data_IF_358534046154
#
_entry.id   IF_358534046154
#
_cell.length_a   1.000
_cell.length_b   1.000
_cell.length_c   1.000
_cell.angle_alpha   90.00
_cell.angle_beta   90.00
_cell.angle_gamma   90.00
#
_symmetry.space_group_name_H-M   'P 1'
#
loop_
_entity.id
_entity.type
_entity.pdbx_description
1 polymer ?
#
# COMPACT_ATOMS: atom_id res chain seq x y z
N UNK A 1 -24.22 -16.55 -41.21
CA UNK A 1 -22.95 -15.57 -41.59
C UNK A 1 -22.79 -15.34 -40.33
N UNK A 2 -21.40 -15.78 -40.09
CA UNK A 2 -20.64 -15.33 -38.67
C UNK A 2 -19.50 -14.54 -38.85
N UNK A 3 -19.37 -13.30 -38.55
CA UNK A 3 -18.54 -12.04 -38.43
C UNK A 3 -17.40 -12.88 -37.56
N UNK A 4 -16.27 -13.03 -38.06
CA UNK A 4 -15.22 -12.91 -37.08
C UNK A 4 -14.39 -12.05 -37.15
N UNK A 5 -14.41 -11.26 -35.99
CA UNK A 5 -13.56 -10.70 -36.71
C UNK A 5 -11.85 -10.48 -36.10
N UNK A 6 -10.95 -9.90 -36.81
CA UNK A 6 -9.16 -10.37 -37.10
C UNK A 6 -8.62 -9.15 -36.51
N UNK A 7 -8.01 -9.41 -35.04
CA UNK A 7 -6.80 -9.00 -34.54
C UNK A 7 -6.33 -8.15 -35.40
N UNK A 8 -5.91 -6.77 -34.88
CA UNK A 8 -4.53 -6.29 -35.60
C UNK A 8 -3.50 -6.63 -34.70
N UNK A 9 -2.50 -6.80 -35.61
CA UNK A 9 -0.96 -6.72 -34.66
C UNK A 9 -0.34 -5.67 -34.66
N UNK A 10 -0.41 -5.27 -33.79
CA UNK A 10 0.73 -3.50 -33.94
C UNK A 10 2.80 -4.13 -33.36
N UNK A 11 2.88 -4.61 -34.28
CA UNK A 11 4.44 -4.68 -34.41
C UNK A 11 5.05 -2.99 -33.89
N UNK A 12 5.24 -2.69 -32.57
CA UNK A 12 6.08 -1.94 -31.71
C UNK A 12 7.67 -2.17 -31.77
N UNK A 13 8.25 -1.57 -33.00
CA UNK A 13 9.48 -1.24 -33.34
C UNK A 13 10.52 -0.50 -31.81
N UNK A 14 10.84 -1.48 -31.19
CA UNK A 14 11.73 -0.49 -29.68
C UNK A 14 13.21 -0.05 -30.08
N UNK A 15 13.71 0.98 -30.67
CA UNK A 15 15.04 1.31 -31.03
C UNK A 15 15.81 1.72 -29.65
N UNK A 16 16.64 0.54 -29.10
CA UNK A 16 17.01 -0.09 -28.13
C UNK A 16 18.61 0.92 -28.29
N UNK A 17 18.40 2.57 -27.35
CA UNK A 17 19.75 3.32 -27.36
C UNK A 17 20.29 2.69 -26.24
N UNK A 18 21.60 2.03 -26.43
CA UNK A 18 22.72 1.81 -25.27
C UNK A 18 23.70 3.08 -25.12
N UNK A 19 23.31 3.84 -24.04
CA UNK A 19 24.31 4.83 -23.70
C UNK A 19 24.94 4.18 -22.44
N UNK A 20 26.04 4.41 -22.32
CA UNK A 20 26.68 3.36 -21.28
C UNK A 20 27.02 3.66 -19.69
N UNK A 21 27.93 2.98 -18.85
CA UNK A 21 28.24 3.20 -17.48
C UNK A 21 29.59 3.88 -17.15
N UNK A 22 29.31 4.91 -16.49
CA UNK A 22 30.21 5.09 -15.48
C UNK A 22 29.95 5.28 -14.07
N UNK A 23 30.16 4.69 -13.13
CA UNK A 23 30.10 4.62 -11.91
C UNK A 23 31.56 4.97 -11.55
N UNK A 24 30.69 6.20 -10.48
CA UNK A 24 31.75 7.50 -9.86
C UNK A 24 31.30 7.54 -7.87
N UNK A 25 32.78 6.98 -7.58
CA UNK A 25 32.87 7.32 -6.11
C UNK A 25 32.32 7.07 -4.94
N UNK A 26 32.56 6.16 -4.54
CA UNK A 26 32.29 5.71 -3.06
C UNK A 26 32.91 6.42 -2.06
N UNK A 27 32.42 7.24 -1.19
CA UNK A 27 32.84 7.81 -0.09
C UNK A 27 33.65 7.06 1.17
N UNK A 28 34.92 7.27 1.50
CA UNK A 28 35.58 6.21 2.42
C UNK A 28 35.00 7.18 3.86
N UNK A 29 34.77 5.97 5.00
CA UNK A 29 34.30 6.26 6.61
C UNK A 29 35.83 6.55 7.16
N UNK A 30 35.40 8.34 7.84
CA UNK A 30 36.47 8.54 8.80
C UNK A 30 35.70 9.73 9.51
N UNK A 31 35.25 9.71 10.47
CA UNK A 31 36.09 9.80 11.75
C UNK A 31 35.64 10.11 13.28
N UNK A 32 35.79 9.28 14.29
CA UNK A 32 34.99 10.22 15.52
C UNK A 32 35.87 10.68 16.37
N UNK A 33 35.76 11.28 16.99
CA UNK A 33 36.13 12.19 18.55
C UNK A 33 35.20 11.36 19.58
N UNK A 34 35.88 10.88 20.70
CA UNK A 34 35.84 10.59 21.61
C UNK A 34 36.35 12.18 22.86
N UNK A 35 35.15 12.44 23.34
CA UNK A 35 35.95 12.66 24.93
C UNK A 35 34.26 13.31 25.57
N UNK A 36 33.60 12.59 26.50
CA UNK A 36 34.94 12.18 27.67
C UNK A 36 34.89 13.40 29.09
N UNK A 37 33.95 14.08 29.36
CA UNK A 37 34.16 14.53 30.70
C UNK A 37 32.83 13.91 31.50
N UNK A 38 33.14 13.67 32.83
CA UNK A 38 31.87 13.49 33.88
C UNK A 38 32.46 14.37 34.87
N UNK A 39 32.02 15.20 35.75
CA UNK A 39 32.39 15.50 37.39
C UNK A 39 31.18 15.78 37.91
N UNK A 40 30.94 15.44 38.84
CA UNK A 40 29.28 15.31 39.82
C UNK A 40 29.82 16.21 40.84
N UNK A 41 29.10 16.63 41.81
CA UNK A 41 28.42 17.40 42.96
C UNK A 41 29.00 17.55 44.41
N UNK A 42 28.95 18.26 45.47
CA UNK A 42 27.83 18.30 45.97
C UNK A 42 27.75 19.38 47.21
N UNK A 43 26.54 19.57 47.98
CA UNK A 43 26.19 20.67 49.27
C UNK A 43 25.39 21.34 48.97
N UNK A 44 24.04 21.63 49.82
CA UNK A 44 23.56 21.86 51.41
C UNK A 44 23.67 23.65 51.26
N UNK A 45 22.60 24.13 52.15
CA UNK A 45 21.45 23.72 52.78
C UNK A 45 20.41 24.78 53.35
N UNK A 46 19.17 24.34 54.21
CA UNK A 46 18.36 25.40 54.43
C UNK A 46 18.39 26.78 55.33
N UNK A 47 17.39 27.19 56.01
CA UNK A 47 16.00 27.20 56.06
C UNK A 47 15.20 28.50 56.08
N UNK A 48 13.46 29.00 56.34
CA UNK A 48 13.07 29.62 57.33
C UNK A 48 11.37 29.68 56.50
N UNK A 49 10.57 28.99 57.75
CA UNK A 49 9.13 29.47 57.74
C UNK A 49 8.48 30.28 59.08
N UNK A 50 7.27 31.02 59.38
CA UNK A 50 6.23 30.29 59.67
C UNK A 50 4.58 30.77 58.30
N UNK A 51 3.46 30.10 58.50
CA UNK A 51 2.42 30.26 58.79
C UNK A 51 1.50 31.01 59.36
N UNK A 52 -0.09 30.79 58.88
CA UNK A 52 -1.39 31.56 59.64
C UNK A 52 -2.54 30.41 58.84
N UNK A 53 -2.86 29.85 59.59
CA UNK A 53 -4.25 29.82 60.31
C UNK A 53 -5.87 30.03 59.44
N UNK A 54 -6.70 28.55 59.34
CA UNK A 54 -7.69 28.29 59.37
C UNK A 54 -9.20 28.58 58.66
N UNK A 55 -10.42 28.07 58.24
CA UNK A 55 -10.82 26.95 59.06
C UNK A 55 -11.85 25.54 58.82
N UNK A 56 -11.69 24.99 59.12
CA UNK A 56 -13.27 23.82 59.27
C UNK A 56 -14.22 23.91 59.29
N UNK A 57 -15.52 23.32 58.01
CA UNK A 57 -16.30 22.45 58.61
C UNK A 57 -16.55 21.42 58.14
N UNK A 58 -17.53 20.64 58.70
CA UNK A 58 -17.50 18.77 58.61
C UNK A 58 -18.84 18.10 57.91
N UNK A 59 -18.58 16.69 58.11
CA UNK A 59 -19.86 15.93 57.45
C UNK A 59 -19.97 15.46 55.75
N UNK A 60 -20.03 14.78 55.30
CA UNK A 60 -20.56 13.08 55.97
C UNK A 60 -20.32 11.70 55.13
N UNK A 61 -20.58 10.96 55.60
CA UNK A 61 -20.85 9.21 55.36
C UNK A 61 -19.80 9.20 54.10
N UNK A 62 -18.98 7.51 54.58
CA UNK A 62 -18.27 6.61 53.70
C UNK A 62 -19.56 5.69 53.09
N UNK A 63 -19.50 5.38 51.97
CA UNK A 63 -19.76 3.57 51.90
C UNK A 63 -18.54 3.06 51.42
N UNK A 64 -18.36 1.51 51.84
CA UNK A 64 -17.92 0.27 52.52
C UNK A 64 -17.07 0.07 50.81
N UNK A 65 -15.83 -0.58 51.27
CA UNK A 65 -14.91 -0.81 50.44
C UNK A 65 -15.29 -2.27 50.02
N UNK A 66 -15.41 -2.48 48.14
CA UNK A 66 -15.54 -3.63 47.80
C UNK A 66 -14.10 -4.83 48.29
N UNK A 67 -14.71 -5.65 48.46
CA UNK A 67 -13.67 -6.89 49.03
C UNK A 67 -12.46 -7.27 47.48
N UNK A 68 -11.39 -6.98 47.37
CA UNK A 68 -10.56 -6.89 46.35
C UNK A 68 -9.87 -8.94 46.36
N UNK A 69 -11.10 -9.41 45.76
CA UNK A 69 -10.51 -10.87 45.49
C UNK A 69 -9.25 -11.29 44.67
N UNK A 70 -8.39 -12.51 45.67
CA UNK A 70 -6.67 -12.41 45.45
C UNK A 70 -6.85 -13.51 44.17
N UNK A 71 -6.27 -13.79 43.13
CA UNK A 71 -5.86 -14.38 42.03
C UNK A 71 -5.48 -15.25 42.50
N UNK A 72 -5.57 -16.54 42.94
CA UNK A 72 -4.93 -18.05 43.29
C UNK A 72 -3.61 -18.12 42.16
N UNK A 73 -2.45 -18.65 42.90
CA UNK A 73 -1.41 -18.55 42.53
C UNK A 73 -1.00 -19.78 41.22
N UNK A 74 -0.34 -19.31 40.76
CA UNK A 74 0.77 -19.80 39.65
C UNK A 74 0.76 -21.34 40.08
N UNK A 75 0.40 -22.25 39.14
CA UNK A 75 0.46 -23.30 38.49
C UNK A 75 1.62 -23.15 37.15
N UNK A 76 2.73 -23.63 37.70
CA UNK A 76 3.86 -23.82 36.93
C UNK A 76 3.76 -25.27 35.96
N UNK A 77 3.31 -25.58 34.61
CA UNK A 77 3.28 -26.37 33.64
C UNK A 77 4.69 -27.12 33.64
N UNK A 78 5.19 -28.29 33.93
CA UNK A 78 6.63 -29.25 33.92
C UNK A 78 6.80 -28.99 32.75
N UNK A 79 8.04 -29.35 32.78
CA UNK A 79 8.94 -29.86 31.53
C UNK A 79 8.73 -31.32 30.97
N UNK A 80 9.06 -31.46 29.85
CA UNK A 80 8.94 -32.93 29.18
C UNK A 80 7.40 -33.35 28.64
N UNK A 81 7.42 -33.35 26.69
CA UNK A 81 8.58 -34.58 26.18
C UNK A 81 8.85 -33.80 25.34
N UNK A 82 10.05 -34.44 25.04
CA UNK A 82 10.70 -34.07 23.69
C UNK A 82 10.35 -34.58 22.19
N UNK A 83 10.26 -34.05 21.32
CA UNK A 83 9.87 -34.26 20.45
C UNK A 83 10.82 -35.21 19.36
N UNK A 84 10.65 -36.51 19.04
CA UNK A 84 11.25 -37.65 18.45
C UNK A 84 11.55 -36.91 17.26
N UNK A 85 12.54 -36.77 16.99
CA UNK A 85 13.18 -36.86 15.40
C UNK A 85 12.18 -37.40 14.42
N UNK A 86 11.68 -37.50 13.66
CA UNK A 86 11.36 -38.39 12.31
C UNK A 86 12.25 -38.05 11.29
N UNK A 87 12.19 -39.25 11.20
CA UNK A 87 13.50 -39.40 9.81
C UNK A 87 13.45 -38.73 8.75
N UNK A 88 14.29 -37.93 8.53
CA UNK A 88 14.47 -37.22 6.57
C UNK A 88 14.57 -38.67 5.92
N UNK A 89 13.43 -39.63 4.99
CA UNK A 89 13.53 -39.77 4.19
C UNK A 89 13.98 -38.74 2.62
N UNK A 90 15.18 -39.80 2.30
CA UNK A 90 15.84 -38.94 1.04
C UNK A 90 14.97 -39.19 -0.03
N UNK A 91 14.37 -38.82 -0.79
CA UNK A 91 13.99 -39.30 -2.18
C UNK A 91 15.31 -39.02 -2.77
N UNK A 92 15.71 -40.28 -3.30
CA UNK A 92 16.74 -40.26 -4.38
C UNK A 92 16.49 -39.66 -6.13
N UNK A 93 17.42 -39.23 -6.55
CA UNK A 93 18.00 -38.82 -8.14
C UNK A 93 17.47 -40.01 -8.87
N UNK A 94 17.26 -39.57 -10.01
CA UNK A 94 16.92 -39.75 -11.02
C UNK A 94 15.90 -40.77 -11.66
N UNK A 95 15.06 -39.69 -12.92
CA UNK A 95 15.66 -40.24 -14.24
C UNK A 95 14.59 -39.38 -15.00
N UNK A 96 15.73 -38.76 -15.81
CA UNK A 96 15.26 -37.95 -16.95
C UNK A 96 16.62 -39.28 -18.25
N UNK A 97 15.56 -39.93 -18.93
CA UNK A 97 15.21 -39.02 -20.72
C UNK A 97 13.96 -39.52 -21.05
N UNK A 98 14.08 -39.41 -22.33
CA UNK A 98 13.86 -39.70 -23.50
C UNK A 98 13.53 -37.92 -24.58
N UNK A 99 14.78 -37.98 -25.29
CA UNK A 99 13.91 -36.27 -26.16
C UNK A 99 13.26 -37.63 -27.63
N UNK A 100 11.86 -37.14 -28.13
CA UNK A 100 12.16 -37.90 -29.44
C UNK A 100 12.21 -36.50 -30.59
N UNK A 101 12.98 -36.66 -31.32
CA UNK A 101 12.89 -35.96 -32.34
C UNK A 101 12.08 -36.38 -33.35
N UNK A 102 11.35 -35.57 -34.12
CA UNK A 102 9.99 -36.41 -35.07
C UNK A 102 9.55 -34.81 -36.18
N UNK A 103 10.21 -34.67 -36.96
CA UNK A 103 10.06 -34.34 -38.22
C UNK A 103 9.84 -32.99 -38.78
N UNK A 104 10.44 -32.37 -39.48
CA UNK A 104 10.05 -31.56 -40.59
C UNK A 104 9.79 -32.04 -41.84
N UNK A 105 8.97 -31.40 -42.45
CA UNK A 105 9.16 -31.64 -44.19
C UNK A 105 8.69 -30.07 -44.71
N UNK A 106 8.90 -29.84 -45.72
CA UNK A 106 9.10 -28.89 -46.77
C UNK A 106 7.42 -28.10 -47.80
N UNK A 107 8.53 -27.19 -47.99
CA UNK A 107 7.65 -26.56 -49.28
C UNK A 107 6.49 -26.17 -49.53
N UNK A 108 5.94 -25.25 -49.33
CA UNK A 108 5.88 -24.26 -50.81
C UNK A 108 4.58 -24.27 -51.45
N UNK A 109 3.61 -23.77 -51.93
CA UNK A 109 2.90 -22.97 -52.64
C UNK A 109 2.30 -21.78 -52.10
N UNK A 110 3.18 -21.06 -53.12
CA UNK A 110 2.52 -19.76 -53.80
C UNK A 110 0.77 -19.92 -54.42
N UNK A 111 0.04 -19.00 -55.04
CA UNK A 111 -0.84 -18.71 -55.74
C UNK A 111 -0.91 -17.05 -55.75
N UNK A 112 -0.40 -16.55 -56.48
CA UNK A 112 -1.67 -15.63 -57.65
C UNK A 112 -2.20 -14.27 -57.38
N UNK A 113 -1.92 -12.82 -57.50
CA UNK A 113 -1.93 -12.03 -57.67
C UNK A 113 -3.07 -11.77 -58.64
N UNK A 114 -4.15 -11.41 -58.52
CA UNK A 114 -5.68 -10.65 -58.65
C UNK A 114 -6.30 -9.57 -58.60
N UNK A 115 -6.03 -8.58 -59.23
CA UNK A 115 -6.31 -6.96 -59.24
C UNK A 115 -7.80 -7.04 -59.77
N UNK A 116 -7.95 -6.11 -58.84
CA UNK A 116 -9.74 -5.29 -58.79
C UNK A 116 -9.83 -4.68 -57.66
N UNK A 117 -10.09 -3.69 -58.16
CA UNK A 117 -11.72 -2.45 -57.42
C UNK A 117 -11.41 -2.07 -56.02
N UNK A 118 -10.81 -0.79 -56.12
CA UNK A 118 -10.98 0.66 -55.16
C UNK A 118 -12.48 0.44 -54.85
N UNK A 119 -12.80 0.60 -53.71
CA UNK A 119 -13.81 1.19 -53.24
C UNK A 119 -13.63 2.53 -52.55
N UNK A 120 -14.61 3.31 -52.27
CA UNK A 120 -14.44 5.12 -51.90
C UNK A 120 -13.69 5.05 -50.87
N UNK A 121 -13.47 6.42 -50.98
CA UNK A 121 -12.81 7.23 -49.27
C UNK A 121 -13.97 7.74 -48.41
N UNK A 122 -14.00 6.93 -47.63
CA UNK A 122 -14.81 6.89 -46.04
C UNK A 122 -14.08 8.24 -45.62
N UNK A 123 -13.97 8.69 -45.45
CA UNK A 123 -13.29 10.30 -44.39
C UNK A 123 -13.66 9.35 -42.77
N UNK A 124 -12.23 9.38 -42.14
CA UNK A 124 -12.73 8.96 -41.09
C UNK A 124 -13.10 10.21 -40.24
N UNK A 125 -14.40 9.89 -39.65
CA UNK A 125 -14.70 10.68 -38.61
C UNK A 125 -13.85 11.17 -37.81
N UNK A 126 -13.34 11.98 -37.49
CA UNK A 126 -12.40 12.54 -36.54
C UNK A 126 -13.46 12.47 -35.23
N UNK A 127 -13.33 11.29 -34.61
CA UNK A 127 -13.88 11.34 -33.02
C UNK A 127 -13.10 12.59 -32.43
N UNK A 128 -12.82 13.82 -31.87
CA UNK A 128 -12.66 14.30 -31.25
C UNK A 128 -12.35 14.01 -29.78
N UNK A 129 -11.09 13.19 -29.34
CA UNK A 129 -10.94 12.64 -27.91
C UNK A 129 -11.56 14.23 -27.31
N UNK A 130 -12.96 14.60 -26.65
CA UNK A 130 -12.75 14.91 -25.39
C UNK A 130 -12.07 15.31 -24.55
N UNK A 131 -11.12 16.13 -23.95
CA UNK A 131 -10.34 16.57 -22.84
C UNK A 131 -11.08 16.32 -22.17
N UNK A 132 -11.20 15.17 -21.13
CA UNK A 132 -11.82 15.95 -19.49
C UNK A 132 -11.66 16.82 -18.89
N UNK A 133 -12.83 17.21 -18.47
CA UNK A 133 -12.96 18.72 -17.92
C UNK A 133 -12.40 18.75 -16.51
N UNK A 134 -10.67 19.10 -16.50
CA UNK A 134 -10.34 19.62 -15.36
C UNK A 134 -11.33 19.57 -14.15
N UNK A 135 -10.78 18.89 -13.38
CA UNK A 135 -12.08 18.67 -12.39
C UNK A 135 -13.55 18.12 -12.24
N UNK A 136 -13.59 17.07 -12.87
CA UNK A 136 -14.28 16.16 -13.27
C UNK A 136 -13.77 15.00 -11.99
N UNK A 137 -14.77 14.49 -11.22
CA UNK A 137 -14.96 13.34 -9.78
C UNK A 137 -14.53 11.96 -10.68
N UNK A 138 -13.54 11.74 -10.50
CA UNK A 138 -13.13 10.19 -11.34
C UNK A 138 -13.94 8.79 -10.66
N UNK A 139 -14.01 8.39 -12.15
CA UNK A 139 -14.83 6.70 -11.66
C UNK A 139 -14.18 5.78 -11.00
N UNK A 140 -14.59 5.39 -9.76
CA UNK A 140 -13.63 3.98 -9.09
C UNK A 140 -14.29 2.74 -9.46
N UNK A 141 -13.61 2.51 -11.15
CA UNK A 141 -14.52 1.11 -12.60
C UNK A 141 -12.73 -0.13 -12.35
N UNK A 142 -11.65 0.39 -11.97
CA UNK A 142 -10.88 -0.59 -12.37
C UNK A 142 -9.95 0.01 -13.16
N UNK A 143 -10.53 1.17 -13.75
CA UNK A 143 -9.52 1.38 -15.55
C UNK A 143 -9.10 2.95 -14.90
N UNK A 144 -8.23 3.44 -15.17
CA UNK A 144 -7.33 4.70 -14.72
C UNK A 144 -6.94 5.40 -16.32
N UNK A 145 -7.94 6.12 -17.10
CA UNK A 145 -8.13 6.29 -18.15
C UNK A 145 -7.04 7.77 -18.36
N UNK A 146 -6.47 8.14 -19.51
CA UNK A 146 -5.81 9.25 -19.76
C UNK A 146 -6.60 10.72 -19.30
N UNK A 147 -6.36 10.86 -18.49
CA UNK A 147 -6.82 12.82 -17.70
C UNK A 147 -8.07 12.40 -17.02
N UNK A 148 -8.01 11.18 -16.40
CA UNK A 148 -8.87 10.94 -15.53
C UNK A 148 -8.69 11.74 -13.68
N UNK A 149 -7.59 11.34 -13.65
CA UNK A 149 -6.93 12.20 -11.98
C UNK A 149 -6.24 13.10 -12.74
N UNK A 150 -5.85 14.44 -12.17
CA UNK A 150 -5.40 15.81 -12.48
C UNK A 150 -3.55 15.65 -11.67
N UNK A 151 -3.58 14.51 -11.13
CA UNK A 151 -2.43 14.57 -10.15
C UNK A 151 -1.86 13.18 -10.57
N UNK A 152 -0.94 13.21 -10.33
CA UNK A 152 -0.14 11.64 -10.71
C UNK A 152 1.46 11.95 -10.54
N UNK A 153 1.73 10.82 -9.57
CA UNK A 153 3.39 10.24 -9.12
C UNK A 153 3.79 8.82 -9.19
N UNK A 154 5.23 9.34 -10.18
CA UNK A 154 5.79 7.58 -10.29
C UNK A 154 6.54 7.38 -8.73
N UNK A 155 6.22 6.80 -7.89
CA UNK A 155 6.69 6.46 -6.88
C UNK A 155 7.68 4.24 -6.67
N UNK A 156 8.44 4.76 -7.79
CA UNK A 156 9.80 3.78 -8.09
C UNK A 156 8.92 2.83 -8.78
N UNK A 157 8.53 1.49 -8.36
CA UNK A 157 7.58 1.06 -8.76
C UNK A 157 6.19 0.75 -8.92
N UNK A 158 5.63 1.84 -7.81
CA UNK A 158 4.13 2.14 -7.66
C UNK A 158 3.97 3.10 -8.98
N UNK A 159 3.26 3.45 -9.75
CA UNK A 159 2.23 4.64 -9.77
C UNK A 159 0.95 5.22 -9.24
N UNK A 160 0.97 6.57 -9.06
CA UNK A 160 -0.55 6.98 -8.04
C UNK A 160 -0.86 7.89 -8.82
N UNK A 161 -2.24 7.69 -8.57
CA UNK A 161 -2.78 8.71 -9.37
C UNK A 161 -3.74 9.61 -7.91
N UNK A 162 -4.46 10.96 -7.82
CA UNK A 162 -5.05 11.69 -7.00
C UNK A 162 -5.79 12.58 -7.41
N UNK A 163 -7.37 12.91 -6.90
CA UNK A 163 -7.72 13.89 -7.04
C UNK A 163 -8.76 14.16 -5.42
N UNK A 164 -8.79 15.47 -5.21
CA UNK A 164 -9.98 16.07 -4.14
C UNK A 164 -11.04 16.75 -5.03
N UNK A 165 -12.08 16.70 -4.22
CA UNK A 165 -13.30 17.69 -5.04
C UNK A 165 -13.52 19.04 -3.84
N UNK A 166 -12.89 19.03 -2.44
CA UNK A 166 -13.07 19.60 -1.37
C UNK A 166 -13.78 19.02 -0.20
N UNK A 167 -14.53 17.77 -0.64
CA UNK A 167 -15.52 16.87 0.12
C UNK A 167 -14.75 15.40 0.57
N UNK A 168 -14.37 14.88 -0.43
CA UNK A 168 -13.65 13.38 -0.37
C UNK A 168 -12.20 13.69 -1.24
N UNK A 169 -11.13 12.06 -1.11
CA UNK A 169 -10.53 11.96 -1.26
C UNK A 169 -10.39 11.04 -2.64
N UNK A 170 -10.45 11.00 -3.60
CA UNK A 170 -10.01 9.93 -4.51
C UNK A 170 -8.67 9.15 -5.02
N UNK A 171 -8.53 8.23 -5.12
CA UNK A 171 -7.03 7.29 -5.08
C UNK A 171 -7.22 6.31 -6.12
N UNK A 172 -6.07 6.34 -6.84
CA UNK A 172 -5.88 4.93 -7.59
C UNK A 172 -4.40 4.64 -7.56
N UNK A 173 -3.90 3.36 -7.31
CA UNK A 173 -2.38 3.17 -7.34
C UNK A 173 -2.50 2.15 -8.25
N UNK A 174 -1.13 1.69 -9.25
CA UNK A 174 -1.36 0.71 -9.87
C UNK A 174 0.59 0.36 -9.34
N UNK A 175 0.65 -1.52 -9.27
CA UNK A 175 1.71 -1.53 -8.62
C UNK A 175 1.87 -3.35 -9.46
N UNK A 176 3.24 -3.59 -9.96
CA UNK A 176 3.89 -4.78 -10.42
C UNK A 176 3.39 -6.25 -9.43
N UNK A 177 2.39 -6.23 -9.44
CA UNK A 177 2.03 -7.82 -8.36
C UNK A 177 0.92 -8.31 -8.46
N UNK A 178 0.93 -9.53 -8.05
CA UNK A 178 -0.73 -10.39 -8.36
C UNK A 178 -1.24 -10.50 -6.83
N UNK A 179 -0.50 -9.67 -5.67
CA UNK A 179 -0.78 -9.49 -4.65
C UNK A 179 -1.38 -8.45 -4.45
N UNK A 180 -1.64 -7.96 -2.68
CA UNK A 180 -2.06 -6.78 -2.52
C UNK A 180 -1.29 -5.25 -2.28
N UNK A 181 -1.69 -4.69 -3.00
CA UNK A 181 -1.32 -2.97 -2.87
C UNK A 181 -2.10 -2.27 -1.66
N UNK A 182 -1.22 -1.15 -1.55
CA UNK A 182 -2.42 -0.36 -0.89
C UNK A 182 -1.46 0.64 -0.05
N UNK A 183 -2.25 1.97 0.32
CA UNK A 183 -1.47 3.46 1.00
C UNK A 183 -1.93 3.31 2.68
N UNK A 184 -1.01 4.48 2.72
CA UNK A 184 -0.81 4.76 4.46
C UNK A 184 -0.65 6.30 4.32
N UNK A 185 -1.67 6.95 5.02
CA UNK A 185 -2.00 8.42 4.46
C UNK A 185 -1.70 8.93 6.05
N UNK A 186 -0.75 10.13 6.02
CA UNK A 186 -0.41 10.97 6.90
C UNK A 186 0.45 9.92 8.44
N UNK A 187 1.20 9.43 8.18
CA UNK A 187 1.99 8.43 9.25
C UNK A 187 2.63 9.05 10.29
N UNK A 188 2.67 9.01 11.45
CA UNK A 188 3.13 9.78 12.61
C UNK A 188 5.04 9.23 12.88
N UNK A 189 5.24 7.28 12.14
CA UNK A 189 6.48 7.14 12.63
C UNK A 189 6.24 5.53 11.99
N UNK A 190 7.25 5.39 11.08
CA UNK A 190 7.18 4.62 10.13
C UNK A 190 5.44 4.21 10.05
N UNK A 191 5.07 2.72 10.28
CA UNK A 191 3.61 2.53 9.94
C UNK A 191 2.84 3.22 11.07
N UNK A 192 3.52 3.87 12.22
CA UNK A 192 2.33 4.25 13.09
C UNK A 192 1.54 5.58 12.85
N UNK A 193 0.35 5.30 13.40
CA UNK A 193 -0.40 6.64 12.99
C UNK A 193 -1.08 6.81 11.71
N UNK A 194 -0.41 5.69 10.69
CA UNK A 194 -0.53 5.95 9.42
C UNK A 194 -2.33 5.55 9.19
N UNK A 195 -3.00 5.67 8.36
CA UNK A 195 -4.29 5.69 8.00
C UNK A 195 -3.87 4.72 6.80
N UNK A 196 -4.44 3.40 6.54
CA UNK A 196 -4.36 2.64 5.42
C UNK A 196 -5.25 2.23 4.87
N UNK A 197 -4.98 2.21 3.69
CA UNK A 197 -6.02 1.74 2.96
C UNK A 197 -5.22 0.78 2.11
N UNK A 198 -5.99 -1.06 1.64
CA UNK A 198 -5.18 -1.57 1.06
C UNK A 198 -6.26 -2.58 0.45
N UNK A 199 -5.47 -3.37 -0.87
CA UNK A 199 -6.36 -4.23 -1.32
C UNK A 199 -5.86 -5.11 -2.02
N UNK A 200 -6.67 -6.47 -1.90
CA UNK A 200 -6.19 -7.22 -3.38
C UNK A 200 -7.33 -8.02 -4.09
N UNK A 201 -7.21 -8.39 -5.31
CA UNK A 201 -8.40 -9.67 -5.92
C UNK A 201 -7.79 -10.79 -5.58
N UNK A 202 -8.67 -11.64 -4.74
CA UNK A 202 -8.78 -13.46 -4.70
C UNK A 202 -9.89 -13.79 -5.47
N UNK A 203 -9.65 -14.36 -6.62
CA UNK A 203 -10.80 -15.30 -7.64
C UNK A 203 -12.19 -14.38 -8.22
N UNK A 204 -11.07 -13.24 -8.22
CA UNK A 204 -12.16 -12.10 -8.88
C UNK A 204 -13.17 -11.52 -7.49
N UNK A 205 -12.77 -11.48 -6.82
CA UNK A 205 -13.25 -11.22 -5.54
C UNK A 205 -12.45 -10.41 -5.06
N UNK A 206 -12.91 -8.57 -4.24
CA UNK A 206 -12.44 -7.75 -3.99
C UNK A 206 -12.11 -8.02 -2.73
N UNK A 207 -10.81 -7.80 -1.81
CA UNK A 207 -10.45 -7.61 -0.71
C UNK A 207 -10.32 -6.32 -0.22
N UNK A 208 -10.89 -5.57 -0.02
CA UNK A 208 -10.61 -4.31 0.70
C UNK A 208 -10.55 -4.16 2.27
N UNK A 209 -9.33 -3.51 2.63
CA UNK A 209 -9.27 -3.30 4.28
C UNK A 209 -8.77 -1.51 4.21
N UNK A 210 -9.75 -1.13 5.30
CA UNK A 210 -9.70 0.06 5.96
C UNK A 210 -8.71 -0.46 7.63
N UNK A 211 -7.76 0.37 7.54
CA UNK A 211 -6.73 0.14 8.73
C UNK A 211 -6.41 1.01 9.24
N UNK A 212 -5.38 0.68 10.85
CA UNK A 212 -4.46 1.68 11.78
C UNK A 212 -3.56 1.43 11.83
N UNK A 213 -2.26 2.06 11.66
CA UNK A 213 -1.02 1.67 12.03
C UNK A 213 -1.15 2.15 13.77
N UNK A 214 -0.79 1.06 14.46
CA UNK A 214 -0.69 0.89 15.87
C UNK A 214 0.64 0.62 16.30
N UNK A 215 1.26 0.55 15.44
CA UNK A 215 3.02 0.48 15.74
C UNK A 215 3.78 0.65 14.33
N UNK A 216 5.17 0.85 14.67
CA UNK A 216 5.90 1.62 13.48
C UNK A 216 6.32 0.37 12.52
N UNK A 217 6.62 -0.96 13.15
CA UNK A 217 6.66 -2.02 12.32
C UNK A 217 6.13 -3.38 12.62
N UNK A 218 5.93 -4.26 11.35
CA UNK A 218 5.17 -5.76 11.14
C UNK A 218 3.50 -5.59 11.22
N UNK A 219 2.92 -6.26 11.70
CA UNK A 219 1.41 -6.80 11.06
C UNK A 219 0.97 -5.93 12.12
N UNK A 220 0.84 -4.76 12.44
CA UNK A 220 0.58 -3.56 13.07
C UNK A 220 -0.61 -2.72 12.69
N UNK A 221 -1.08 -3.32 11.76
CA UNK A 221 -2.41 -2.55 11.09
C UNK A 221 -3.81 -3.28 10.84
N UNK A 222 -4.16 -3.99 12.43
CA UNK A 222 -5.53 -4.49 12.16
C UNK A 222 -6.45 -3.60 11.62
N UNK A 223 -7.72 -3.87 11.04
CA UNK A 223 -9.05 -2.75 10.36
C UNK A 223 -9.37 -2.45 11.58
N UNK A 224 -9.87 -0.92 11.13
CA UNK A 224 -10.65 0.21 12.21
C UNK A 224 -11.77 -0.62 12.87
N UNK A 225 -12.36 -1.14 12.24
CA UNK A 225 -13.38 -1.76 13.48
C UNK A 225 -13.43 -2.82 14.25
N UNK A 226 -12.39 -3.33 13.98
CA UNK A 226 -11.34 -3.86 15.38
C UNK A 226 -11.14 -3.67 16.85
N UNK A 227 -10.70 -1.72 16.18
CA UNK A 227 -10.05 -1.25 17.34
C UNK A 227 -11.33 -0.13 17.50
N UNK A 228 -12.54 -0.59 17.18
CA UNK A 228 -14.01 0.42 17.23
C UNK A 228 -13.90 1.65 16.36
N UNK A 229 -13.76 1.83 15.61
CA UNK A 229 -13.72 2.78 14.97
C UNK A 229 -14.52 2.21 13.47
N UNK A 230 -14.71 2.80 12.44
CA UNK A 230 -15.04 2.23 10.99
C UNK A 230 -14.74 2.11 10.09
N UNK A 231 -15.02 1.42 8.72
CA UNK A 231 -14.56 1.71 7.24
C UNK A 231 -15.24 2.73 6.48
N UNK A 232 -14.36 3.24 6.33
CA UNK A 232 -14.81 4.94 6.10
C UNK A 232 -14.64 5.04 4.54
N UNK A 233 -14.18 4.01 3.60
CA UNK A 233 -14.47 4.16 2.03
C UNK A 233 -15.62 3.86 1.65
N UNK A 234 -15.27 4.61 0.72
CA UNK A 234 -17.25 4.96 0.27
C UNK A 234 -17.05 4.65 -1.19
N UNK A 235 -16.16 3.90 -2.03
CA UNK A 235 -15.89 3.11 -3.04
C UNK A 235 -14.85 2.76 -3.21
N UNK A 236 -14.91 1.88 -3.92
CA UNK A 236 -13.56 1.22 -4.14
C UNK A 236 -13.62 0.09 -5.16
N UNK A 237 -12.72 -0.16 -5.92
CA UNK A 237 -12.52 -1.40 -7.36
C UNK A 237 -10.53 -1.88 -7.37
N UNK A 238 -10.80 -3.08 -7.25
CA UNK A 238 -9.43 -3.58 -7.66
C UNK A 238 -9.46 -4.53 -8.14
N UNK A 239 -8.64 -4.48 -9.24
CA UNK A 239 -8.82 -5.80 -10.59
C UNK A 239 -6.96 -6.10 -10.63
N UNK A 240 -6.76 -7.54 -10.53
CA UNK A 240 -5.18 -7.74 -10.87
C UNK A 240 -5.52 -8.29 -12.00
N UNK A 241 -4.78 -8.11 -13.34
CA UNK A 241 -4.74 -8.50 -14.30
C UNK A 241 -2.93 -8.28 -15.03
N UNK A 242 -2.71 -9.28 -15.97
CA UNK A 242 -1.46 -9.01 -16.43
C UNK A 242 0.33 -8.69 -15.57
N UNK A 243 -0.42 -9.58 -14.49
CA UNK A 243 0.38 -9.19 -12.89
C UNK A 243 1.11 -8.11 -12.53
N UNK A 244 -0.23 -7.36 -12.84
CA UNK A 244 -0.39 -6.03 -11.97
C UNK A 244 -1.79 -5.75 -11.07
N UNK A 245 -1.80 -5.30 -10.20
CA UNK A 245 -3.06 -4.64 -9.35
C UNK A 245 -3.14 -3.45 -8.97
N UNK A 246 -4.23 -2.95 -9.65
CA UNK A 246 -4.80 -1.98 -9.95
C UNK A 246 -5.43 -1.54 -8.37
N UNK A 247 -5.66 -0.59 -7.77
CA UNK A 247 -6.23 -0.24 -6.75
C UNK A 247 -7.20 1.36 -6.60
N UNK A 248 -8.30 1.78 -6.87
CA UNK A 248 -8.91 2.68 -6.73
C UNK A 248 -10.03 2.44 -5.61
N UNK A 249 -10.02 3.98 -5.28
CA UNK A 249 -10.80 4.26 -4.17
C UNK A 249 -11.34 5.56 -3.81
N UNK A 250 -12.16 5.87 -3.32
CA UNK A 250 -12.63 7.16 -2.33
C UNK A 250 -12.86 6.75 -0.69
N UNK A 251 -12.32 8.40 -0.11
CA UNK A 251 -12.84 8.35 1.15
C UNK A 251 -13.19 9.81 1.45
N UNK A 252 -14.29 10.28 2.44
CA UNK A 252 -13.91 11.69 3.14
C UNK A 252 -12.73 12.17 3.60
N UNK A 253 -12.77 13.64 3.01
CA UNK A 253 -11.58 14.34 3.63
C UNK A 253 -11.53 14.03 5.40
N UNK A 254 -12.78 13.90 6.05
CA UNK A 254 -13.02 13.89 7.38
C UNK A 254 -14.09 13.26 7.71
N UNK A 255 -13.74 11.69 7.95
CA UNK A 255 -14.59 11.08 8.26
C UNK A 255 -15.05 10.86 9.77
N UNK A 256 -14.68 11.73 10.61
CA UNK A 256 -15.16 11.75 11.89
C UNK A 256 -15.00 10.40 13.28
N UNK A 257 -13.46 9.62 12.36
CA UNK A 257 -12.88 8.40 13.24
C UNK A 257 -11.96 9.13 13.67
N UNK A 258 -11.68 8.45 15.14
CA UNK A 258 -10.31 8.62 15.47
C UNK A 258 -8.83 8.02 14.95
N UNK A 259 -9.05 6.95 14.18
CA UNK A 259 -8.28 6.51 13.72
C UNK A 259 -7.78 7.29 12.10
N UNK A 260 -8.61 7.85 11.75
CA UNK A 260 -8.15 8.88 10.50
C UNK A 260 -8.38 10.15 10.59
N UNK A 261 -7.11 10.95 10.02
CA UNK A 261 -6.59 12.14 10.83
C UNK A 261 -7.14 12.62 9.94
N UNK A 262 -8.05 13.92 10.19
CA UNK A 262 -8.59 15.08 8.57
C UNK A 262 -7.80 15.43 8.10
N UNK A 263 -7.61 15.32 6.22
CA UNK A 263 -7.14 15.98 5.56
C UNK A 263 -7.60 17.00 4.76
N UNK A 264 -7.02 18.54 4.69
CA UNK A 264 -7.07 19.85 4.37
C UNK A 264 -7.43 20.33 2.95
N UNK A 265 -7.90 20.13 2.41
CA UNK A 265 -7.07 20.81 0.91
C UNK A 265 -6.22 21.90 0.51
N UNK A 266 -5.33 21.58 -0.15
CA UNK A 266 -4.02 22.47 -0.45
C UNK A 266 -2.87 22.04 0.86
N UNK A 267 -2.92 21.23 1.32
CA UNK A 267 -2.42 19.92 2.44
C UNK A 267 -1.13 19.29 1.63
N UNK A 268 0.19 19.48 2.34
CA UNK A 268 1.19 18.10 1.41
C UNK A 268 1.19 17.60 3.02
N UNK A 269 0.80 16.14 2.52
CA UNK A 269 0.94 14.69 3.25
C UNK A 269 1.67 13.95 3.64
N UNK A 270 2.73 13.39 3.99
CA UNK A 270 3.89 12.31 3.71
C UNK A 270 2.58 10.86 3.94
N UNK A 271 2.97 9.97 3.37
CA UNK A 271 2.21 9.02 2.75
C UNK A 271 3.46 7.50 2.91
N UNK A 272 2.96 6.30 2.71
CA UNK A 272 3.72 5.45 2.50
C UNK A 272 3.09 4.54 1.69
N UNK A 273 3.40 3.79 0.83
CA UNK A 273 3.00 3.20 -0.33
C UNK A 273 3.89 1.65 -0.40
N UNK A 274 3.22 0.56 -0.77
CA UNK A 274 3.33 -0.65 -0.45
C UNK A 274 2.87 -1.83 -1.60
N UNK A 275 3.24 -3.02 -1.82
CA UNK A 275 2.59 -4.11 -2.28
C UNK A 275 3.37 -5.01 -1.73
N UNK A 276 2.69 -6.39 -1.53
CA UNK A 276 2.69 -7.91 -1.02
C UNK A 276 2.62 -8.52 -2.51
N UNK A 277 3.46 -10.10 -2.42
CA UNK A 277 2.93 -10.68 -3.15
C UNK A 277 2.18 -11.54 -3.24
N UNK A 278 1.05 -12.24 -1.80
CA UNK A 278 -0.28 -12.54 -1.80
C UNK A 278 -0.93 -11.68 -1.55
N UNK A 279 -2.05 -12.60 -1.67
CA UNK A 279 -3.79 -11.49 -1.49
C UNK A 279 -4.02 -11.46 0.24
N UNK A 280 -3.40 -12.01 0.88
CA UNK A 280 -3.17 -11.51 2.44
C UNK A 280 -2.39 -10.39 2.88
N UNK A 281 -3.63 -9.04 2.70
CA UNK A 281 -3.18 -7.96 3.46
C UNK A 281 -2.18 -7.60 4.55
N UNK A 282 -2.15 -8.49 4.52
CA UNK A 282 -1.15 -8.22 6.43
C UNK A 282 -0.15 -9.43 6.38
N UNK A 283 0.23 -10.25 4.70
CA UNK A 283 1.68 -10.45 4.88
C UNK A 283 2.95 -9.42 4.73
N UNK A 284 4.00 -9.73 5.21
CA UNK A 284 4.84 -8.43 4.27
C UNK A 284 5.00 -7.97 3.06
N UNK A 285 5.00 -7.07 2.51
CA UNK A 285 5.31 -6.34 1.49
C UNK A 285 6.72 -6.53 1.12
N UNK A 286 6.41 -6.82 -0.48
CA UNK A 286 8.00 -6.88 -0.90
C UNK A 286 8.28 -5.79 -1.69
N UNK A 287 7.66 -4.57 -1.52
CA UNK A 287 8.00 -3.42 -1.98
C UNK A 287 7.24 -2.72 -0.89
N UNK A 288 7.96 -1.32 -0.29
CA UNK A 288 7.20 0.04 0.19
C UNK A 288 8.50 0.96 -0.03
N UNK A 289 7.83 2.22 0.12
CA UNK A 289 8.60 3.21 -0.07
C UNK A 289 7.40 4.35 1.00
N UNK A 290 8.50 5.46 0.78
CA UNK A 290 7.95 6.75 1.80
C UNK A 290 7.43 7.61 0.62
N UNK A 291 6.99 8.44 0.76
CA UNK A 291 6.57 9.86 -0.17
C UNK A 291 6.18 10.65 0.19
N UNK A 292 5.39 12.02 -0.46
CA UNK A 292 4.34 12.99 -0.06
C UNK A 292 3.10 12.96 -1.04
N UNK A 293 1.75 13.30 -1.21
CA UNK A 293 1.21 14.09 -1.62
C UNK A 293 1.03 15.18 -1.32
N UNK A 294 0.24 16.13 -2.35
CA UNK A 294 -0.65 17.45 -2.08
C UNK A 294 -1.64 17.54 -2.74
N UNK A 295 -3.01 18.39 -1.43
CA UNK A 295 -4.22 17.77 -1.68
C UNK A 295 -4.32 18.82 -2.93
N UNK A 296 -5.33 19.31 -3.85
CA UNK A 296 -6.00 20.50 -4.81
C UNK A 296 -6.61 21.38 -3.59
N UNK A 297 -6.05 23.18 -4.27
CA UNK A 297 -6.66 23.35 -2.69
C UNK A 297 -8.92 23.56 -2.80
N UNK A 298 -9.03 23.91 -2.13
CA UNK A 298 -10.76 23.97 -1.94
C UNK A 298 -10.74 25.06 -3.96
N UNK A 299 -11.87 24.79 -3.99
CA UNK A 299 -12.27 25.00 -5.44
C UNK A 299 -12.85 26.59 -5.10
#
# INVERSE_FOLDING_TARGET
MRQVTAGIVIVLVLTLALAGCQPTGQPTPGELPSTGETVGPPEEATPVAPAEESPTVPGEETPPAEEAETPPAAATPAAEETPTEEEAETPAAEETPTLEEGETPAAEETPTVEEGETPAAETPTTEEAETPAAGAVPTVDGIIDEDEYPNTATINAIELWWYNDGESLSVALQAPTEGWVGIGLDPENMMQGADFKLAAALDGEMRVTDAFGTGPSGPVHPPDEELGGTDDIEEAMVVTEDGVTRFEFRIPLDTGDQYDKPLEPGNTYPIIVAFGPSDEYNAYHAFRQMSEITLDPAP
#
